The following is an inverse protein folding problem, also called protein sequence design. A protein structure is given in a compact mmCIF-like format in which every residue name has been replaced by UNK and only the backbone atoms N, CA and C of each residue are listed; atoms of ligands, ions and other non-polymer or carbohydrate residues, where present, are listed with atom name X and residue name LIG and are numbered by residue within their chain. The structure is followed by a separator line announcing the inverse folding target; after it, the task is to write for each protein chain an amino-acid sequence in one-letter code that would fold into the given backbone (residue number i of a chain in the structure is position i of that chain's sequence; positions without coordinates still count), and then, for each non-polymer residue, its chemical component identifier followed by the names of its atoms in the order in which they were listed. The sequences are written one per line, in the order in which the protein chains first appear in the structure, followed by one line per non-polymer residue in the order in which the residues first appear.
data_IF_587891287688
#
_entry.id   IF_587891287688
#
_cell.length_a   1.000
_cell.length_b   1.000
_cell.length_c   1.000
_cell.angle_alpha   90.00
_cell.angle_beta   90.00
_cell.angle_gamma   90.00
#
_symmetry.space_group_name_H-M   'P 1'
#
loop_
_entity.id
_entity.type
_entity.pdbx_description
1 polymer ?
#
# COMPACT_ATOMS: atom_id res chain seq x y z
N UNK A 1 11.16 6.79 1.43
CA UNK A 1 11.32 6.18 3.00
C UNK A 1 10.15 5.99 3.87
N UNK A 2 9.83 7.15 4.27
CA UNK A 2 9.11 7.50 5.53
C UNK A 2 7.60 7.27 4.96
N UNK A 3 7.10 7.54 3.79
CA UNK A 3 6.14 7.39 3.18
C UNK A 3 5.31 6.40 2.85
N UNK A 4 6.66 5.33 2.49
CA UNK A 4 6.70 3.75 2.28
C UNK A 4 6.33 3.24 3.69
N UNK A 5 6.75 3.34 4.46
CA UNK A 5 7.04 2.79 5.54
C UNK A 5 5.67 3.07 6.61
N UNK A 6 5.42 4.33 6.72
CA UNK A 6 3.51 4.62 6.83
C UNK A 6 2.76 3.46 6.21
N UNK A 7 2.65 3.44 5.10
CA UNK A 7 1.87 2.82 4.08
C UNK A 7 1.99 1.44 4.41
N UNK A 8 3.72 0.71 4.77
CA UNK A 8 3.40 -0.85 5.10
C UNK A 8 2.82 -0.89 6.78
N UNK A 9 3.04 0.18 7.45
CA UNK A 9 2.04 -0.10 9.23
C UNK A 9 0.87 -0.26 8.77
N UNK A 10 0.23 0.99 7.94
CA UNK A 10 -1.58 0.53 7.91
C UNK A 10 -1.79 -0.52 6.91
N UNK A 11 -0.71 -1.32 5.90
CA UNK A 11 -1.58 -2.63 5.19
C UNK A 11 -1.17 -3.64 6.31
N UNK A 12 -0.22 -3.06 7.52
CA UNK A 12 0.21 -4.60 8.79
C UNK A 12 -1.20 -3.99 9.69
N UNK A 13 -1.43 -3.30 9.87
CA UNK A 13 -2.49 -3.05 10.97
C UNK A 13 -3.99 -3.23 10.18
N UNK A 14 -3.94 -2.24 9.05
CA UNK A 14 -5.13 -2.84 8.36
C UNK A 14 -5.81 -4.02 7.70
N UNK A 15 -5.10 -5.07 7.75
CA UNK A 15 -5.22 -6.56 7.36
C UNK A 15 -5.99 -7.12 8.28
N UNK A 16 -5.55 -6.96 9.69
CA UNK A 16 -6.51 -7.87 10.70
C UNK A 16 -7.79 -6.87 11.21
N UNK A 17 -7.79 -6.10 10.87
CA UNK A 17 -9.02 -4.82 11.24
C UNK A 17 -10.25 -5.22 10.81
N UNK A 18 -11.17 -4.53 11.13
CA UNK A 18 -12.47 -4.38 10.58
C UNK A 18 -12.52 -4.28 8.82
N UNK A 19 -12.88 -4.87 8.04
CA UNK A 19 -13.67 -4.37 7.04
C UNK A 19 -14.58 -3.82 6.67
N UNK A 20 -15.87 -4.27 7.21
CA UNK A 20 -17.24 -4.20 7.32
C UNK A 20 -17.32 -4.13 8.87
N UNK A 21 -18.21 -3.07 9.29
CA UNK A 21 -18.84 -2.77 10.56
C UNK A 21 -20.32 -2.89 10.31
N UNK A 22 -21.32 -3.39 11.30
CA UNK A 22 -22.33 -3.63 11.47
C UNK A 22 -23.03 -2.52 11.34
N UNK A 23 -24.27 -1.45 10.80
CA UNK A 23 -24.94 -0.96 10.80
C UNK A 23 -25.88 -1.29 12.36
N UNK A 24 -25.83 -0.15 13.28
CA UNK A 24 -26.76 -0.56 14.40
C UNK A 24 -26.37 0.05 15.98
N UNK A 25 -24.70 0.72 16.11
CA UNK A 25 -24.55 1.15 17.45
C UNK A 25 -23.52 1.95 16.84
N UNK A 26 -22.86 2.66 17.96
CA UNK A 26 -22.03 3.78 18.05
C UNK A 26 -20.84 3.23 17.90
N UNK A 27 -20.01 4.41 17.13
CA UNK A 27 -18.39 3.74 16.78
C UNK A 27 -17.49 3.13 17.77
N UNK A 28 -18.26 3.60 18.99
CA UNK A 28 -17.73 2.36 20.25
C UNK A 28 -17.94 1.65 20.86
N UNK A 29 -19.21 1.25 20.22
CA UNK A 29 -20.39 -0.20 20.73
C UNK A 29 -20.06 -0.78 20.44
N UNK A 30 -20.72 -2.31 21.11
CA UNK A 30 -19.99 -3.46 21.06
C UNK A 30 -20.52 -3.99 19.48
N UNK A 31 -20.10 -3.58 18.59
CA UNK A 31 -21.21 -3.94 17.15
C UNK A 31 -20.20 -4.82 16.66
N UNK A 32 -20.91 -6.43 15.66
CA UNK A 32 -20.16 -7.01 14.99
C UNK A 32 -19.60 -6.43 13.92
N UNK A 33 -18.16 -7.15 13.49
CA UNK A 33 -18.04 -6.77 12.49
C UNK A 33 -16.74 -7.76 11.60
N UNK A 34 -16.55 -7.68 10.57
CA UNK A 34 -16.26 -8.67 9.61
C UNK A 34 -15.11 -8.07 9.36
N UNK A 35 -13.64 -9.10 9.39
CA UNK A 35 -12.54 -8.67 9.03
C UNK A 35 -12.34 -9.47 7.57
N UNK A 36 -10.84 -9.61 7.28
CA UNK A 36 -10.65 -10.46 6.18
C UNK A 36 -10.85 -12.01 6.64
N UNK A 37 -10.58 -12.44 7.57
CA UNK A 37 -10.33 -13.77 8.38
C UNK A 37 -11.79 -14.07 8.63
N UNK A 38 -12.85 -13.76 9.28
CA UNK A 38 -14.06 -14.43 10.15
C UNK A 38 -14.68 -12.56 10.73
N UNK A 39 -15.58 -13.35 11.34
CA UNK A 39 -16.84 -12.42 12.24
C UNK A 39 -16.36 -12.34 13.26
N UNK A 40 -16.66 -11.27 14.17
CA UNK A 40 -16.19 -11.14 15.34
C UNK A 40 -17.57 -10.33 15.97
N UNK A 41 -18.30 -10.73 17.06
CA UNK A 41 -19.33 -10.32 17.90
C UNK A 41 -18.98 -8.85 18.31
N UNK A 42 -17.50 -8.87 19.09
CA UNK A 42 -17.17 -7.46 19.37
C UNK A 42 -15.66 -7.53 18.95
N UNK A 43 -15.48 -6.06 18.13
CA UNK A 43 -14.75 -5.72 17.01
C UNK A 43 -13.35 -5.70 17.65
N UNK A 44 -13.31 -5.17 19.21
CA UNK A 44 -12.15 -5.15 19.71
C UNK A 44 -11.37 -6.62 20.37
N UNK A 45 -12.38 -7.79 20.29
CA UNK A 45 -12.09 -8.79 20.95
C UNK A 45 -10.74 -9.28 19.59
N UNK A 46 -10.02 -9.95 20.46
CA UNK A 46 -9.18 -10.88 19.69
C UNK A 46 -9.33 -12.51 19.21
N UNK A 47 -10.99 -12.62 19.40
CA UNK A 47 -11.65 -13.76 19.15
C UNK A 47 -12.32 -13.63 18.19
N UNK A 48 -12.47 -14.77 17.10
CA UNK A 48 -13.17 -14.71 15.88
C UNK A 48 -14.33 -15.33 16.46
N UNK A 49 -15.73 -15.08 16.38
CA UNK A 49 -17.29 -15.76 16.58
C UNK A 49 -17.21 -16.50 15.42
N UNK A 50 -17.17 -16.30 14.53
CA UNK A 50 -17.37 -17.64 12.74
C UNK A 50 -16.14 -17.04 11.86
N UNK A 51 -15.60 -18.02 11.73
CA UNK A 51 -14.46 -18.25 10.38
C UNK A 51 -15.10 -18.18 9.36
N UNK A 52 -14.29 -17.35 8.82
CA UNK A 52 -14.67 -16.98 7.17
C UNK A 52 -15.26 -18.06 6.16
N UNK A 53 -15.53 -19.38 6.48
CA UNK A 53 -16.45 -20.90 5.61
C UNK A 53 -17.42 -20.77 6.26
N UNK A 54 -17.73 -20.50 7.86
CA UNK A 54 -19.31 -20.87 8.06
C UNK A 54 -20.35 -19.37 7.80
N UNK A 55 -19.40 -18.00 8.26
CA UNK A 55 -19.57 -16.84 7.63
C UNK A 55 -20.33 -16.93 6.57
N UNK A 56 -19.69 -17.38 4.68
CA UNK A 56 -20.11 -17.03 3.84
C UNK A 56 -20.87 -18.76 3.15
N UNK A 57 -20.98 -19.59 3.75
CA UNK A 57 -21.42 -20.98 3.87
C UNK A 57 -22.77 -21.16 2.57
N UNK A 58 -23.31 -19.80 2.77
CA UNK A 58 -24.33 -19.79 1.74
C UNK A 58 -23.63 -19.30 0.45
N UNK A 59 -22.63 -18.71 0.27
CA UNK A 59 -22.13 -17.68 -0.62
C UNK A 59 -20.70 -18.13 -1.35
N UNK A 60 -20.76 -18.97 -1.70
CA UNK A 60 -19.29 -19.65 -2.47
C UNK A 60 -18.82 -18.77 -3.37
N UNK A 61 -19.15 -17.90 -4.32
CA UNK A 61 -18.24 -16.58 -4.93
C UNK A 61 -17.81 -15.19 -3.97
N UNK A 62 -18.33 -15.08 -2.94
CA UNK A 62 -18.10 -14.37 -1.77
C UNK A 62 -16.80 -15.12 -1.06
N UNK A 63 -17.35 -16.14 -0.59
CA UNK A 63 -16.02 -16.77 0.35
C UNK A 63 -14.96 -17.03 -0.81
N UNK A 64 -14.75 -17.41 -1.95
CA UNK A 64 -13.41 -17.49 -2.91
C UNK A 64 -13.03 -16.39 -3.23
N UNK A 65 -13.66 -15.02 -3.50
CA UNK A 65 -13.43 -13.74 -3.27
C UNK A 65 -12.88 -13.25 -1.83
N UNK A 66 -13.16 -13.69 -0.91
CA UNK A 66 -12.29 -13.31 0.34
C UNK A 66 -11.03 -14.38 0.46
N UNK A 67 -11.32 -15.71 0.42
CA UNK A 67 -9.54 -16.15 0.44
C UNK A 67 -8.89 -15.48 -0.56
N UNK A 68 -9.29 -14.94 -1.84
CA UNK A 68 -8.24 -14.63 -2.71
C UNK A 68 -7.55 -13.10 -2.16
N UNK A 69 -8.33 -12.46 -1.41
CA UNK A 69 -8.10 -11.12 -1.06
C UNK A 69 -6.89 -11.67 0.54
N UNK A 70 -7.42 -12.33 1.17
CA UNK A 70 -6.54 -12.86 2.05
C UNK A 70 -5.14 -13.51 2.01
N UNK A 71 -5.14 -14.35 0.50
CA UNK A 71 -3.52 -14.19 -0.23
C UNK A 71 -2.71 -13.05 -0.43
N UNK A 72 -3.84 -11.66 -1.36
CA UNK A 72 -2.83 -10.70 -2.01
C UNK A 72 -2.71 -9.94 -0.67
N UNK A 73 -3.59 -10.07 0.63
CA UNK A 73 -3.08 -9.32 1.62
C UNK A 73 -1.89 -9.74 2.60
N UNK A 74 -1.91 -10.93 2.34
CA UNK A 74 -0.22 -11.32 3.40
C UNK A 74 0.57 -10.60 1.88
N UNK A 75 0.62 -11.63 1.06
CA UNK A 75 1.66 -10.95 -0.25
C UNK A 75 1.57 -9.40 -0.24
N UNK A 76 1.15 -8.34 -0.10
CA UNK A 76 0.73 -7.11 0.00
C UNK A 76 1.86 -6.85 1.06
N UNK A 77 1.80 -7.55 2.29
CA UNK A 77 2.40 -7.44 3.86
C UNK A 77 3.72 -7.14 3.25
N UNK A 78 4.37 -8.56 2.64
CA UNK A 78 5.83 -9.33 2.48
C UNK A 78 6.24 -7.55 1.18
N UNK A 79 5.30 -7.84 0.45
CA UNK A 79 5.94 -6.72 -0.37
C UNK A 79 6.04 -5.17 -0.27
N UNK A 80 5.13 -4.37 0.42
CA UNK A 80 5.34 -3.45 1.31
C UNK A 80 6.43 -3.46 2.39
N UNK A 81 6.38 -4.33 3.24
CA UNK A 81 7.89 -4.59 3.94
C UNK A 81 9.07 -4.42 3.21
N UNK A 82 9.51 -5.45 2.24
CA UNK A 82 10.31 -5.05 1.40
C UNK A 82 10.86 -3.97 0.76
N UNK A 83 10.13 -3.45 0.30
CA UNK A 83 9.95 -2.43 0.18
C UNK A 83 10.61 -0.95 0.84
N UNK A 84 9.80 -1.20 1.91
CA UNK A 84 10.28 -0.47 3.09
C UNK A 84 11.90 -0.77 3.86
N UNK A 85 12.32 -1.91 4.17
CA UNK A 85 13.56 -2.35 3.92
C UNK A 85 14.69 -1.64 3.08
N UNK A 86 14.60 -1.88 1.78
CA UNK A 86 15.00 -1.79 0.62
C UNK A 86 15.44 -0.24 0.53
N UNK A 87 14.18 0.71 0.88
CA UNK A 87 14.10 1.93 0.94
C UNK A 87 15.14 2.25 2.05
N UNK A 88 15.50 2.15 3.15
CA UNK A 88 16.02 2.11 4.63
C UNK A 88 16.60 1.65 4.33
N UNK A 89 17.47 0.11 3.40
CA UNK A 89 19.30 0.50 3.21
C UNK A 89 19.62 0.91 1.84
N UNK A 90 18.94 1.52 1.02
CA UNK A 90 19.44 2.53 0.01
C UNK A 90 19.75 3.93 0.66
N UNK A 91 19.37 4.60 2.31
CA UNK A 91 19.87 5.84 3.05
C UNK A 91 20.96 4.94 3.46
N UNK A 92 21.22 3.89 4.35
CA UNK A 92 22.31 3.66 4.78
C UNK A 92 23.31 3.37 4.25
N UNK A 93 23.48 2.43 3.54
CA UNK A 93 24.83 1.82 3.06
C UNK A 93 24.70 1.29 1.59
N UNK A 94 23.55 0.91 1.09
CA UNK A 94 24.03 -0.19 -0.35
C UNK A 94 23.00 0.34 -1.58
N UNK A 95 24.09 0.81 -2.23
CA UNK A 95 22.38 1.28 -4.06
C UNK A 95 22.16 0.31 -4.67
N UNK A 96 20.93 0.10 -4.03
CA UNK A 96 20.14 -1.10 -4.83
C UNK A 96 19.57 -0.22 -5.78
N UNK A 97 18.99 -1.39 -7.24
CA UNK A 97 19.06 -1.18 -8.51
C UNK A 97 16.98 0.06 -8.32
N UNK A 98 17.32 1.27 -8.03
CA UNK A 98 16.15 1.83 -8.18
C UNK A 98 14.95 1.08 -9.07
N UNK A 99 15.13 0.54 -9.88
CA UNK A 99 13.95 -0.25 -10.78
C UNK A 99 13.53 -1.42 -9.97
N UNK A 100 13.83 -2.05 -9.18
CA UNK A 100 13.68 -3.36 -8.09
C UNK A 100 12.86 -2.43 -6.82
N UNK A 101 12.97 -1.29 -6.39
CA UNK A 101 12.29 -0.29 -5.32
C UNK A 101 10.86 -0.41 -6.32
N UNK A 102 11.01 0.21 -7.47
CA UNK A 102 9.76 0.33 -8.36
C UNK A 102 8.93 -0.35 -8.31
N UNK A 103 9.74 -1.33 -9.18
CA UNK A 103 8.73 -2.95 -9.48
C UNK A 103 8.20 -3.34 -8.14
N UNK A 104 8.89 -2.84 -7.31
CA UNK A 104 8.04 -4.06 -5.86
C UNK A 104 6.95 -2.78 -5.19
N UNK A 105 7.22 -1.47 -5.49
CA UNK A 105 6.26 -0.16 -5.13
C UNK A 105 4.37 -0.89 -5.94
N UNK A 106 4.93 -0.98 -7.32
CA UNK A 106 4.08 -1.25 -8.33
C UNK A 106 3.12 -2.54 -7.85
N UNK A 107 4.06 -3.52 -7.84
CA UNK A 107 3.58 -4.92 -7.27
C UNK A 107 2.64 -5.17 -5.69
N UNK A 108 3.55 -3.63 -5.00
CA UNK A 108 2.41 -3.75 -3.87
C UNK A 108 0.96 -3.04 -4.52
N UNK A 109 0.90 -2.13 -4.90
CA UNK A 109 -0.25 -1.33 -5.63
C UNK A 109 -1.40 -2.05 -6.29
N UNK A 110 -0.44 -3.07 -6.84
CA UNK A 110 -1.90 -3.62 -7.76
C UNK A 110 -2.24 -4.61 -6.95
N UNK A 111 -1.21 -5.48 -5.82
CA UNK A 111 -1.85 -6.58 -5.00
C UNK A 111 -3.01 -6.17 -4.31
N UNK A 112 -2.86 -5.31 -3.71
CA UNK A 112 -3.14 -4.20 -2.57
C UNK A 112 -4.54 -3.61 -3.15
N UNK A 113 -4.74 -2.94 -4.45
CA UNK A 113 -5.74 -2.45 -5.16
C UNK A 113 -6.97 -3.78 -5.72
N UNK A 114 -6.08 -5.16 -6.08
CA UNK A 114 -7.25 -6.06 -6.10
C UNK A 114 -7.69 -6.20 -4.64
N UNK A 115 -7.55 -6.01 -3.13
CA UNK A 115 -7.78 -6.95 -1.77
C UNK A 115 -9.18 -5.50 -1.78
N UNK A 116 -8.48 -4.08 -1.52
CA UNK A 116 -9.76 -3.58 -1.52
C UNK A 116 -11.12 -3.20 -2.53
N UNK A 117 -10.38 -3.50 -3.61
CA UNK A 117 -11.54 -3.15 -4.57
C UNK A 117 -12.89 -4.38 -4.99
N UNK A 118 -12.01 -5.50 -4.15
CA UNK A 118 -13.38 -7.23 -4.27
C UNK A 118 -13.49 -7.09 -3.07
N UNK A 119 -13.35 -5.37 -1.41
CA UNK A 119 -13.73 -5.70 -0.90
C UNK A 119 -15.39 -4.72 -0.84
N UNK A 120 -15.23 -4.04 -2.18
CA UNK A 120 -15.85 -2.85 -2.57
C UNK A 120 -16.99 -3.69 -3.67
N UNK A 121 -16.58 -4.66 -4.37
CA UNK A 121 -17.47 -5.46 -4.90
C UNK A 121 -18.31 -6.53 -3.88
N UNK A 122 -17.93 -6.71 -2.96
CA UNK A 122 -18.98 -7.54 -1.92
C UNK A 122 -19.59 -6.65 -1.17
N UNK A 123 -19.42 -4.96 -1.10
CA UNK A 123 -20.33 -4.52 -0.67
C UNK A 123 -21.35 -3.34 -1.60
N UNK A 124 -20.89 -3.73 -2.79
CA UNK A 124 -22.26 -2.73 -3.96
C UNK A 124 -22.96 -3.74 -4.44
N UNK A 125 -22.41 -5.00 -5.22
CA UNK A 125 -22.78 -6.06 -5.49
C UNK A 125 -23.68 -7.10 -4.82
N UNK A 126 -25.00 -7.39 -5.41
CA UNK A 126 -25.72 -8.57 -5.27
C UNK A 126 -24.88 -10.03 -5.17
N UNK A 127 -25.13 -10.37 -4.77
CA UNK A 127 -24.85 -12.58 -5.05
C UNK A 127 -25.83 -13.06 -4.70
N UNK A 128 -26.01 -13.72 -6.19
CA UNK A 128 -27.59 -14.28 -6.05
C UNK A 128 -28.27 -15.07 -4.32
N UNK A 129 -27.39 -15.26 -3.53
CA UNK A 129 -27.30 -16.25 -2.39
C UNK A 129 -27.01 -14.84 -1.62
N UNK A 130 -26.58 -13.97 -1.88
CA UNK A 130 -25.98 -13.15 -0.60
C UNK A 130 -26.52 -12.07 -0.62
N UNK A 131 -27.16 -11.04 0.31
CA UNK A 131 -27.92 -9.74 0.39
C UNK A 131 -26.37 -8.81 -0.10
N UNK A 132 -26.45 -7.78 -0.18
CA UNK A 132 -25.50 -6.86 -0.32
C UNK A 132 -24.75 -6.22 1.02
N UNK A 133 -23.24 -6.29 0.98
CA UNK A 133 -23.27 -5.57 2.73
C UNK A 133 -23.26 -3.93 2.86
N UNK A 134 -23.73 -3.68 1.55
CA UNK A 134 -24.09 -2.08 2.16
C UNK A 134 -25.42 -1.67 2.89
N UNK A 135 -26.43 -2.89 2.53
CA UNK A 135 -27.91 -2.75 3.48
C UNK A 135 -27.37 -2.97 4.85
N UNK A 136 -26.34 -4.09 5.24
CA UNK A 136 -26.06 -4.32 6.87
C UNK A 136 -25.31 -3.44 7.53
N UNK A 137 -24.11 -2.95 6.49
CA UNK A 137 -22.82 -2.41 7.19
C UNK A 137 -22.06 -1.37 6.53
N UNK A 138 -21.40 -0.65 7.03
CA UNK A 138 -20.82 0.03 6.46
C UNK A 138 -18.92 -0.03 6.16
N UNK A 139 -18.21 0.55 5.57
CA UNK A 139 -16.87 0.21 5.36
C UNK A 139 -16.67 0.87 6.56
N UNK A 140 -15.51 -0.58 7.01
CA UNK A 140 -14.38 -0.62 8.10
C UNK A 140 -13.25 0.35 8.29
N UNK A 141 -12.64 0.57 8.98
CA UNK A 141 -11.45 0.77 9.84
C UNK A 141 -10.68 0.47 9.14
N UNK A 142 -10.53 -0.77 9.08
CA UNK A 142 -9.58 -1.70 8.19
C UNK A 142 -9.01 -1.04 6.82
N UNK A 143 -10.66 -1.13 6.05
CA UNK A 143 -10.71 -0.76 5.09
C UNK A 143 -10.29 0.24 4.32
N UNK A 144 -10.48 1.72 5.23
CA UNK A 144 -10.01 2.76 5.10
C UNK A 144 -8.48 2.57 5.08
N UNK A 145 -7.61 2.36 5.86
CA UNK A 145 -6.13 1.79 5.89
C UNK A 145 -5.84 1.43 5.04
N UNK A 146 -6.12 0.24 4.41
CA UNK A 146 -5.78 -0.24 3.29
C UNK A 146 -5.86 0.48 2.15
N UNK A 147 -6.97 1.04 1.60
CA UNK A 147 -6.93 2.42 0.98
C UNK A 147 -6.01 3.75 0.65
N UNK A 148 -5.64 4.18 2.23
CA UNK A 148 -4.78 5.21 2.19
C UNK A 148 -3.42 4.53 1.82
N UNK A 149 -3.07 3.52 2.52
CA UNK A 149 -1.63 3.12 2.33
C UNK A 149 -1.76 3.08 1.00
N UNK A 150 -2.93 2.44 -0.20
CA UNK A 150 -2.50 2.27 -1.45
C UNK A 150 -2.41 3.40 -2.06
N UNK A 151 -2.74 4.79 -1.74
CA UNK A 151 -2.69 6.32 -2.05
C UNK A 151 -1.45 7.05 -1.52
N UNK A 152 -0.78 5.86 -0.42
CA UNK A 152 0.39 6.60 0.01
C UNK A 152 1.50 5.92 -1.05
N UNK A 153 1.39 4.65 -1.39
CA UNK A 153 2.00 4.26 -2.17
C UNK A 153 2.46 4.36 -3.72
N UNK A 154 0.80 4.75 -3.96
CA UNK A 154 0.57 5.42 -5.83
C UNK A 154 1.62 6.86 -5.57
N UNK A 155 1.71 7.80 -4.76
CA UNK A 155 2.70 8.81 -4.28
C UNK A 155 3.95 8.82 -4.44
N UNK A 156 4.30 7.41 -3.50
CA UNK A 156 5.46 6.67 -3.64
C UNK A 156 5.96 6.72 -5.21
N UNK A 157 5.79 5.58 -5.79
CA UNK A 157 5.33 5.28 -6.99
C UNK A 157 5.46 6.93 -8.03
N UNK A 158 4.67 8.20 -8.03
CA UNK A 158 4.28 8.95 -8.38
C UNK A 158 5.93 10.13 -8.55
N UNK A 159 6.79 9.74 -6.89
CA UNK A 159 8.12 10.43 -6.47
C UNK A 159 8.97 9.63 -7.38
N UNK A 160 9.09 8.16 -7.22
CA UNK A 160 10.14 7.52 -8.13
C UNK A 160 10.27 8.21 -9.66
N UNK A 161 9.08 8.48 -10.30
CA UNK A 161 8.88 8.42 -11.64
C UNK A 161 9.17 9.73 -11.94
N UNK A 162 8.74 10.93 -11.56
CA UNK A 162 8.90 12.48 -11.78
C UNK A 162 9.71 12.89 -11.06
N UNK A 163 10.59 13.05 -9.74
CA UNK A 163 11.98 13.34 -9.07
C UNK A 163 13.33 12.81 -10.26
N UNK A 164 13.30 11.99 -11.11
CA UNK A 164 14.03 11.42 -11.79
C UNK A 164 14.94 12.17 -13.18
N UNK A 165 13.89 12.63 -13.90
CA UNK A 165 14.17 13.66 -15.24
C UNK A 165 14.74 15.07 -14.34
N UNK A 166 15.08 15.30 -13.42
CA UNK A 166 15.03 16.58 -12.83
C UNK A 166 16.90 16.60 -12.01
N UNK A 167 17.27 15.41 -12.05
CA UNK A 167 18.35 15.28 -11.50
C UNK A 167 19.23 14.46 -12.45
N UNK A 168 19.10 15.34 -13.49
CA UNK A 168 20.40 14.94 -14.63
C UNK A 168 21.43 15.87 -14.67
N UNK A 169 22.81 15.98 -13.78
CA UNK A 169 23.94 17.25 -13.85
C UNK A 169 24.71 17.27 -14.53
N UNK A 170 24.24 16.84 -16.49
CA UNK A 170 25.21 16.68 -17.37
C UNK A 170 24.81 18.24 -18.06
N UNK A 171 24.32 19.34 -18.01
CA UNK A 171 24.29 20.52 -18.50
C UNK A 171 25.37 21.70 -17.69
N UNK A 172 26.05 21.12 -16.63
CA UNK A 172 27.28 22.23 -16.46
C UNK A 172 28.47 21.93 -17.05
N UNK A 173 28.62 22.49 -17.98
CA UNK A 173 29.63 22.76 -18.70
C UNK A 173 29.77 23.96 -19.45
N UNK A 174 30.04 25.10 -18.44
CA UNK A 174 31.01 26.44 -18.32
C UNK A 174 32.00 26.21 -17.77
N UNK A 175 33.33 26.33 -18.25
CA UNK A 175 34.80 27.31 -17.87
C UNK A 175 34.65 28.60 -18.87
N UNK A 176 34.27 29.55 -18.76
CA UNK A 176 34.59 30.86 -19.34
C UNK A 176 35.08 31.33 -17.82
N UNK A 177 36.19 31.05 -17.80
CA UNK A 177 37.11 32.60 -17.37
C UNK A 177 38.13 31.55 -16.91
N UNK A 178 39.64 32.33 -17.79
CA UNK A 178 40.98 32.49 -17.13
C UNK A 178 41.52 33.43 -18.77
N UNK A 179 41.95 34.65 -18.55
CA UNK A 179 42.36 35.34 -19.06
C UNK A 179 43.20 36.72 -17.92
N UNK A 180 44.70 35.95 -18.24
CA UNK A 180 45.88 36.70 -18.11
C UNK A 180 46.26 37.75 -16.66
N UNK A 181 47.83 37.91 -16.50
CA UNK A 181 48.30 38.22 -17.66
C UNK A 181 50.06 37.51 -16.78
N UNK A 182 51.03 37.60 -18.04
CA UNK A 182 51.93 37.69 -17.97
C UNK A 182 53.60 37.16 -16.84
N UNK A 183 54.61 36.60 -18.07
CA UNK A 183 55.94 36.62 -17.36
C UNK A 183 57.11 35.71 -19.01
N UNK A 184 57.38 37.11 -19.69
CA UNK A 184 58.42 37.30 -19.38
C UNK A 184 59.07 36.32 -20.44
N UNK A 185 59.48 36.66 -21.58
CA UNK A 185 60.91 36.86 -22.37
C UNK A 185 61.54 35.33 -22.58
N UNK A 186 61.65 34.85 -23.97
CA UNK A 186 62.91 34.32 -24.81
C UNK A 186 62.29 33.91 -25.86
N UNK A 187 62.55 35.02 -26.86
CA UNK A 187 64.18 35.19 -27.68
C UNK A 187 64.31 33.83 -28.72
N UNK A 188 64.06 34.24 -29.96
CA UNK A 188 64.75 33.55 -31.61
C UNK A 188 65.09 32.32 -31.49
N UNK A 189 64.62 31.89 -33.21
CA UNK A 189 65.37 32.14 -33.78
C UNK A 189 63.97 31.85 -35.72
#
# INVERSE_FOLDING_TARGET
VIVQFIAFLFVLVGTPIDMFHQRGGGRFENTPCITLWGSKDECHSGNYSMDLEELWRGCPARQHRFRACQAFAIISIFVYGIAAVLGFLQLCCCSFPRWVCLALNVTGAVTLFIVWASMLVVYYQEDFLCVREKDLSVLGSGFALLVIAWLLDALNILFLLLLWPAADPSKSKDPSDSRDPSDSMDAKE
#
